data_IF_351518587064
#
_entry.id   IF_351518587064
#
_cell.length_a   1.000
_cell.length_b   1.000
_cell.length_c   1.000
_cell.angle_alpha   90.00
_cell.angle_beta   90.00
_cell.angle_gamma   90.00
#
_symmetry.space_group_name_H-M   'P 1'
#
loop_
_entity.id
_entity.type
_entity.pdbx_description
1 polymer ?
#
# COMPACT_ATOMS: atom_id res chain seq x y z
N UNK A 1 0.74 -2.70 -5.30
CA UNK A 1 0.69 -1.31 -5.32
C UNK A 1 1.77 -0.51 -5.84
N UNK A 2 1.40 0.23 -6.70
CA UNK A 2 2.31 1.49 -6.77
C UNK A 2 2.88 2.75 -5.65
N UNK A 3 3.98 2.59 -4.74
CA UNK A 3 3.62 3.63 -3.74
C UNK A 3 3.78 5.30 -4.11
N UNK A 4 4.12 5.41 -5.99
CA UNK A 4 4.03 6.83 -5.89
C UNK A 4 2.48 7.67 -6.25
N UNK A 5 1.60 6.32 -6.36
CA UNK A 5 0.12 7.03 -6.36
C UNK A 5 0.09 7.84 -4.76
N UNK A 6 0.93 7.38 -3.75
CA UNK A 6 0.60 7.89 -2.55
C UNK A 6 0.81 9.42 -2.89
N UNK A 7 0.49 10.67 -2.39
CA UNK A 7 0.31 12.33 -2.22
C UNK A 7 2.43 11.91 -1.45
N UNK A 8 2.72 12.46 -2.25
CA UNK A 8 4.21 12.60 -1.52
C UNK A 8 4.53 13.48 -0.37
N UNK A 9 3.27 14.37 0.06
CA UNK A 9 3.14 14.29 1.43
C UNK A 9 3.61 13.30 2.44
N UNK A 10 2.94 12.21 1.99
CA UNK A 10 2.46 11.06 3.12
C UNK A 10 3.72 9.79 2.85
N UNK A 11 4.25 9.70 1.35
CA UNK A 11 4.84 9.05 0.51
C UNK A 11 6.14 9.51 -0.45
N UNK A 12 7.15 10.49 0.72
CA UNK A 12 8.20 11.59 -0.09
C UNK A 12 9.25 10.18 -1.01
N UNK A 13 9.25 9.38 -0.51
CA UNK A 13 10.51 8.16 -0.57
C UNK A 13 10.49 6.89 -2.25
N UNK A 14 10.59 7.64 -3.42
CA UNK A 14 9.90 6.54 -4.43
C UNK A 14 10.48 7.79 -5.24
N UNK A 15 11.08 7.38 -6.79
CA UNK A 15 11.65 7.57 -7.64
C UNK A 15 11.02 9.01 -8.76
N UNK A 16 9.80 8.64 -8.47
CA UNK A 16 8.70 9.34 -9.20
C UNK A 16 7.62 10.19 -8.59
N UNK A 17 7.66 10.85 -7.32
CA UNK A 17 6.68 11.86 -6.70
C UNK A 17 5.54 12.29 -7.61
N UNK A 18 4.55 12.03 -7.20
CA UNK A 18 2.92 12.21 -7.85
C UNK A 18 2.02 12.84 -7.02
N UNK A 19 2.26 14.63 -7.43
CA UNK A 19 1.15 15.36 -6.20
C UNK A 19 -0.38 14.88 -6.71
N UNK A 20 -1.04 15.30 -5.24
CA UNK A 20 -2.65 14.91 -5.87
C UNK A 20 -3.08 13.69 -5.46
N UNK A 21 -2.16 12.67 -4.99
CA UNK A 21 -2.21 11.20 -4.79
C UNK A 21 -3.47 11.18 -3.81
N UNK A 22 -3.31 9.80 -3.14
CA UNK A 22 -4.36 9.11 -1.94
C UNK A 22 -3.59 9.80 -0.64
N UNK A 23 -3.88 9.68 0.20
CA UNK A 23 -3.27 9.90 2.13
C UNK A 23 -3.37 8.77 1.86
N UNK A 24 -2.36 8.24 3.27
CA UNK A 24 -2.66 7.57 4.15
C UNK A 24 -3.24 6.12 4.13
N UNK A 25 -4.62 7.00 4.81
CA UNK A 25 -6.06 6.17 5.27
C UNK A 25 -6.65 5.71 4.09
N UNK A 26 -6.61 6.67 3.00
CA UNK A 26 -7.91 6.40 1.92
C UNK A 26 -6.57 5.40 1.34
N UNK A 27 -5.44 5.14 1.22
CA UNK A 27 -4.73 4.10 0.58
C UNK A 27 -5.16 2.61 1.67
N UNK A 28 -5.44 2.44 2.88
CA UNK A 28 -5.72 2.00 4.08
C UNK A 28 -7.16 1.01 3.26
N UNK A 29 -7.91 2.17 3.65
CA UNK A 29 -9.36 2.29 3.12
C UNK A 29 -9.77 1.80 1.72
N UNK A 30 -8.94 1.80 0.73
CA UNK A 30 -8.76 1.44 -0.65
C UNK A 30 -8.81 0.16 -0.34
N UNK A 31 -8.01 -0.62 0.08
CA UNK A 31 -7.18 -2.00 0.29
C UNK A 31 -8.28 -2.95 0.98
N UNK A 32 -8.94 -2.29 2.39
CA UNK A 32 -9.73 -3.07 2.89
C UNK A 32 -10.96 -2.66 2.43
N UNK A 33 -11.26 -2.12 1.24
CA UNK A 33 -12.75 -2.24 0.87
C UNK A 33 -12.56 -3.60 -0.67
N UNK A 34 -11.23 -4.00 -0.55
CA UNK A 34 -11.55 -5.05 -1.28
C UNK A 34 -11.69 -6.49 -0.65
N UNK A 35 -11.74 -6.84 0.51
CA UNK A 35 -12.57 -7.64 1.42
C UNK A 35 -13.54 -8.59 0.75
N UNK A 36 -14.61 -7.76 0.15
CA UNK A 36 -15.48 -8.60 -0.63
C UNK A 36 -14.91 -9.55 -1.83
N UNK A 37 -13.85 -8.85 -2.34
CA UNK A 37 -13.31 -10.03 -3.17
C UNK A 37 -12.04 -10.64 -3.06
N UNK A 38 -12.07 -10.69 -1.35
CA UNK A 38 -10.86 -11.64 -0.78
C UNK A 38 -10.56 -12.68 -1.70
N UNK A 39 -11.38 -13.42 -1.58
CA UNK A 39 -11.77 -14.68 -2.48
C UNK A 39 -11.29 -14.84 -4.03
N UNK A 40 -10.53 -13.65 -4.74
CA UNK A 40 -10.06 -13.52 -6.15
C UNK A 40 -8.52 -12.72 -5.46
N UNK A 41 -8.31 -12.71 -4.61
CA UNK A 41 -7.05 -11.87 -4.39
C UNK A 41 -5.49 -13.14 -4.41
N UNK A 42 -5.38 -13.44 -5.38
CA UNK A 42 -4.03 -14.51 -5.19
C UNK A 42 -2.91 -14.14 -4.75
N UNK A 43 -2.08 -12.84 -5.23
CA UNK A 43 -0.78 -12.36 -4.92
C UNK A 43 -1.02 -10.78 -5.04
N UNK A 44 0.28 -10.33 -4.40
CA UNK A 44 0.42 -9.04 -4.24
C UNK A 44 1.74 -8.71 -4.37
N UNK A 45 1.84 -7.26 -5.18
CA UNK A 45 3.39 -6.37 -4.96
C UNK A 45 2.97 -6.00 -4.68
N UNK A 46 4.17 -4.69 -3.86
CA UNK A 46 3.95 -3.37 -3.47
C UNK A 46 5.57 -2.98 -4.05
N UNK A 47 5.75 -2.07 -4.78
CA UNK A 47 6.94 -1.30 -5.45
C UNK A 47 6.94 -0.19 -5.56
N UNK A 48 8.23 0.32 -5.96
CA UNK A 48 8.72 1.84 -5.98
C UNK A 48 9.37 2.48 -4.58
N UNK A 49 9.02 1.76 -3.50
CA UNK A 49 9.68 2.02 -2.25
C UNK A 49 11.17 2.70 -2.95
N UNK A 50 11.69 3.61 -2.70
CA UNK A 50 12.89 4.22 -2.51
C UNK A 50 13.67 4.59 -1.11
N UNK A 51 13.90 3.71 -0.03
CA UNK A 51 14.55 4.20 1.38
C UNK A 51 15.35 5.55 1.11
N UNK A 52 16.13 5.65 0.65
CA UNK A 52 17.24 6.85 -0.35
C UNK A 52 16.58 7.88 0.20
N UNK A 53 15.70 8.00 -0.87
CA UNK A 53 14.33 9.40 -0.21
C UNK A 53 13.58 9.33 0.71
N UNK A 54 13.59 8.29 1.54
CA UNK A 54 12.62 8.73 2.48
C UNK A 54 13.74 8.75 4.37
N UNK A 55 14.01 9.67 4.35
CA UNK A 55 14.48 10.07 5.61
C UNK A 55 14.25 10.23 6.71
N UNK A 56 12.65 10.33 6.89
CA UNK A 56 11.68 10.27 8.12
C UNK A 56 11.28 8.39 8.30
N UNK A 57 11.48 7.59 7.33
CA UNK A 57 11.04 6.22 6.94
C UNK A 57 9.95 6.05 6.92
N UNK A 58 8.92 7.14 6.70
CA UNK A 58 7.85 7.21 6.46
C UNK A 58 6.75 6.29 5.21
N UNK A 59 7.49 6.78 4.66
CA UNK A 59 7.04 5.87 3.16
C UNK A 59 7.48 4.25 3.22
N UNK A 60 8.64 3.90 3.63
CA UNK A 60 9.14 2.43 4.40
C UNK A 60 8.01 1.72 4.91
N UNK A 61 7.50 2.46 6.01
CA UNK A 61 6.15 2.46 7.42
C UNK A 61 5.36 2.59 6.76
N UNK A 62 4.82 3.11 5.66
CA UNK A 62 3.34 3.36 4.77
C UNK A 62 3.33 2.11 3.98
N UNK A 63 4.67 1.79 3.03
CA UNK A 63 4.57 0.51 2.43
C UNK A 63 4.57 -0.69 3.59
N UNK A 64 4.81 -0.96 4.41
CA UNK A 64 4.92 -2.34 5.62
C UNK A 64 3.19 -2.07 5.72
N UNK A 65 3.03 -0.99 6.38
CA UNK A 65 1.23 -1.36 6.46
C UNK A 65 0.41 -1.56 5.49
N UNK A 66 0.53 -1.35 4.21
CA UNK A 66 0.11 -1.52 2.95
C UNK A 66 0.02 -2.63 2.74
N UNK A 67 1.49 -3.18 2.69
CA UNK A 67 1.64 -4.77 2.78
C UNK A 67 1.25 -5.77 3.80
N UNK A 68 0.69 -5.21 4.65
CA UNK A 68 0.06 -5.69 5.86
C UNK A 68 -1.09 -5.78 5.68
N UNK A 69 -1.96 -4.43 5.33
CA UNK A 69 -3.06 -5.01 4.78
C UNK A 69 -3.64 -5.57 3.16
N UNK A 70 -2.83 -5.61 2.66
CA UNK A 70 -2.31 -6.64 1.29
C UNK A 70 -2.21 -8.55 2.01
N UNK A 71 -1.85 -8.47 3.06
CA UNK A 71 -1.41 -9.80 3.49
C UNK A 71 -3.19 -10.36 4.05
N UNK A 72 -3.63 -9.25 5.16
CA UNK A 72 -4.85 -9.39 5.29
C UNK A 72 -6.26 -9.87 4.32
N UNK A 73 -6.08 -9.55 3.22
CA UNK A 73 -6.99 -9.61 2.34
C UNK A 73 -6.51 -11.28 1.93
N UNK A 74 -5.38 -11.68 2.06
CA UNK A 74 -5.26 -13.24 1.52
C UNK A 74 -5.50 -14.21 2.47
N UNK A 75 -5.74 -13.40 4.07
CA UNK A 75 -5.58 -14.50 5.65
C UNK A 75 -6.96 -14.79 5.16
N UNK A 76 -8.11 -13.53 4.63
CA UNK A 76 -9.60 -13.58 4.62
C UNK A 76 -9.60 -14.19 3.13
N UNK A 77 -8.96 -14.60 2.37
CA UNK A 77 -9.58 -15.60 1.56
C UNK A 77 -9.46 -16.57 1.85
N UNK A 78 -8.49 -17.02 2.45
CA UNK A 78 -8.36 -18.52 3.21
C UNK A 78 -9.34 -19.16 4.21
N UNK A 79 -9.99 -17.76 4.68
CA UNK A 79 -10.96 -18.30 5.84
C UNK A 79 -11.95 -18.72 5.23
N UNK A 80 -12.48 -18.17 4.41
CA UNK A 80 -13.85 -18.06 3.12
C UNK A 80 -14.25 -19.54 2.14
N UNK A 81 -13.11 -20.06 2.37
CA UNK A 81 -12.79 -21.39 1.45
C UNK A 81 -12.65 -23.03 1.82
#
# INVERSE_FOLDING_TARGET
FDIDFVDPTFAPGTGTPEVGGFNSAQCQELLRGLAPLAGQFVAYDLVEVMPAYDPAGTTCLLAANLVYEMMSLVALAHKTG
#
